data_IF_623292023082
#
_entry.id   IF_623292023082
#
_cell.length_a   1.000
_cell.length_b   1.000
_cell.length_c   1.000
_cell.angle_alpha   90.00
_cell.angle_beta   90.00
_cell.angle_gamma   90.00
#
_symmetry.space_group_name_H-M   'P 1'
#
loop_
_entity.id
_entity.type
_entity.pdbx_description
1 polymer ?
#
# COMPACT_ATOMS: atom_id res chain seq x y z
N UNK A 1 -0.83 8.71 -26.89
CA UNK A 1 -0.13 8.98 -25.46
C UNK A 1 -1.33 8.71 -24.64
N UNK A 2 -1.74 7.20 -23.92
CA UNK A 2 -2.29 7.11 -22.75
C UNK A 2 -2.25 8.00 -21.13
N UNK A 3 -2.91 8.57 -21.54
CA UNK A 3 -2.45 9.69 -19.90
C UNK A 3 -3.14 8.41 -18.73
N UNK A 4 -1.70 8.57 -18.07
CA UNK A 4 -1.62 7.99 -16.96
C UNK A 4 -2.53 8.62 -16.27
N UNK A 5 -3.85 8.31 -15.20
CA UNK A 5 -4.32 8.77 -14.18
C UNK A 5 -3.30 9.94 -13.37
N UNK A 6 -4.18 10.89 -13.49
CA UNK A 6 -3.08 11.55 -12.43
C UNK A 6 -3.16 11.07 -10.98
N UNK A 7 -4.12 10.99 -10.27
CA UNK A 7 -4.04 9.81 -9.43
C UNK A 7 -2.67 8.53 -8.91
N UNK A 8 -2.34 7.71 -10.38
CA UNK A 8 -1.42 6.84 -10.36
C UNK A 8 0.03 7.51 -9.81
N UNK A 9 0.28 9.06 -10.48
CA UNK A 9 2.00 9.59 -10.22
C UNK A 9 1.80 10.07 -8.35
N UNK A 10 0.09 11.23 -8.49
CA UNK A 10 0.27 11.35 -7.01
C UNK A 10 1.03 10.05 -5.82
N UNK A 11 0.45 8.85 -6.42
CA UNK A 11 0.16 7.87 -5.31
C UNK A 11 1.99 7.64 -5.55
N UNK A 12 2.16 7.61 -6.53
CA UNK A 12 4.18 7.03 -6.53
C UNK A 12 4.92 8.22 -6.14
N UNK A 13 4.49 9.90 -6.23
CA UNK A 13 5.11 10.32 -5.48
C UNK A 13 4.85 10.66 -4.13
N UNK A 14 3.90 10.50 -3.36
CA UNK A 14 4.33 10.02 -2.44
C UNK A 14 4.54 8.96 -1.91
N UNK A 15 4.41 7.82 -2.35
CA UNK A 15 5.70 6.63 -2.03
C UNK A 15 7.30 6.56 -2.01
N UNK A 16 7.52 7.50 -3.10
CA UNK A 16 8.59 7.98 -3.46
C UNK A 16 9.10 8.62 -2.58
N UNK A 17 8.39 9.82 -2.21
CA UNK A 17 8.62 10.51 -0.77
C UNK A 17 8.89 10.10 0.62
N UNK A 18 7.99 9.39 0.91
CA UNK A 18 7.78 8.61 2.04
C UNK A 18 9.38 7.41 2.15
N UNK A 19 9.79 6.89 1.27
CA UNK A 19 10.82 5.75 0.71
C UNK A 19 12.40 6.94 1.05
N UNK A 20 12.00 7.93 0.71
CA UNK A 20 13.05 9.00 0.75
C UNK A 20 13.52 9.06 1.85
N UNK A 21 12.06 9.84 2.89
CA UNK A 21 12.28 10.42 4.05
C UNK A 21 12.82 8.76 5.05
N UNK A 22 12.71 7.68 4.64
CA UNK A 22 13.18 6.45 5.25
C UNK A 22 13.88 5.67 5.07
N UNK A 23 14.81 6.49 3.66
CA UNK A 23 15.99 5.87 3.97
C UNK A 23 17.00 7.15 4.28
N UNK A 24 16.94 8.50 4.06
CA UNK A 24 17.31 9.31 4.69
C UNK A 24 17.55 9.30 6.47
N UNK A 25 16.48 8.71 6.98
CA UNK A 25 16.19 8.21 8.84
C UNK A 25 17.73 6.74 8.78
N UNK A 26 18.02 6.36 7.65
CA UNK A 26 18.53 5.61 8.09
C UNK A 26 20.20 5.91 7.54
N UNK A 27 19.94 6.70 6.83
CA UNK A 27 21.96 7.67 6.07
C UNK A 27 22.38 8.00 7.72
N UNK A 28 21.41 9.09 7.86
CA UNK A 28 21.44 10.47 8.27
C UNK A 28 21.11 10.00 10.23
N UNK A 29 20.16 9.13 10.80
CA UNK A 29 19.86 9.33 11.87
C UNK A 29 21.03 8.65 12.71
N UNK A 30 21.26 9.63 13.61
CA UNK A 30 22.61 8.93 14.52
C UNK A 30 21.79 9.27 15.99
N UNK A 31 21.20 7.69 16.30
CA UNK A 31 21.95 7.83 18.24
C UNK A 31 20.38 7.62 18.58
N UNK A 32 19.83 6.30 19.01
CA UNK A 32 19.02 5.88 19.97
C UNK A 32 18.29 6.65 20.37
N UNK A 33 16.23 6.81 20.79
CA UNK A 33 15.89 6.83 21.97
C UNK A 33 14.94 8.67 21.78
N UNK A 34 14.95 9.59 21.12
CA UNK A 34 13.87 10.43 20.54
C UNK A 34 13.51 10.29 19.37
N UNK A 35 11.87 10.38 19.62
CA UNK A 35 10.67 10.61 18.47
C UNK A 35 11.45 11.60 17.29
N UNK A 36 11.77 11.10 15.98
CA UNK A 36 12.67 12.28 15.43
C UNK A 36 11.42 12.82 14.39
N UNK A 37 11.39 13.75 14.21
CA UNK A 37 10.81 14.82 13.34
C UNK A 37 10.31 14.02 11.92
N UNK A 38 11.63 13.03 11.67
CA UNK A 38 11.53 12.39 10.45
C UNK A 38 10.82 11.28 10.20
N UNK A 39 9.99 11.00 11.33
CA UNK A 39 8.89 9.87 11.70
C UNK A 39 7.68 10.08 11.24
N UNK A 40 7.37 11.29 12.01
CA UNK A 40 6.23 12.09 11.51
C UNK A 40 6.07 12.13 10.62
N UNK A 41 6.97 12.59 9.78
CA UNK A 41 7.08 12.93 8.18
C UNK A 41 6.78 11.63 7.79
N UNK A 42 7.64 11.00 7.85
CA UNK A 42 7.40 9.22 7.03
C UNK A 42 5.62 9.20 7.19
N UNK A 43 5.16 8.92 8.66
CA UNK A 43 3.72 8.32 8.84
C UNK A 43 2.93 9.23 8.32
N UNK A 44 3.18 10.52 8.31
CA UNK A 44 1.94 11.26 7.54
C UNK A 44 2.04 11.46 6.21
N UNK A 45 2.99 11.49 5.09
CA UNK A 45 3.51 11.13 3.91
C UNK A 45 2.86 9.59 3.21
N UNK A 46 3.21 8.36 4.19
CA UNK A 46 3.22 7.05 4.04
C UNK A 46 1.48 7.27 4.35
N UNK A 47 0.67 7.42 5.15
CA UNK A 47 -0.70 7.44 5.41
C UNK A 47 -1.28 8.51 4.17
N UNK A 48 -0.87 8.95 3.52
CA UNK A 48 -1.40 10.09 2.51
C UNK A 48 -1.22 9.09 1.22
N UNK A 49 0.14 8.49 1.07
CA UNK A 49 -0.04 7.27 0.06
C UNK A 49 -1.00 6.15 0.12
N UNK A 50 -1.10 5.63 1.66
CA UNK A 50 -1.71 4.41 1.36
C UNK A 50 -3.49 5.00 1.22
N UNK A 51 -4.37 6.21 1.88
CA UNK A 51 -5.41 6.74 1.23
C UNK A 51 -5.53 6.90 0.45
N UNK A 52 -4.75 7.70 -0.81
CA UNK A 52 -4.69 7.30 -2.50
C UNK A 52 -4.54 6.04 -3.16
N UNK A 53 -4.13 5.20 -2.36
CA UNK A 53 -3.66 3.86 -2.92
C UNK A 53 -5.29 2.97 -2.92
N UNK A 54 -5.95 3.13 -1.65
CA UNK A 54 -7.10 2.56 -1.16
C UNK A 54 -7.99 2.99 -2.25
N UNK A 55 -8.15 4.24 -2.20
CA UNK A 55 -9.14 4.96 -3.03
C UNK A 55 -9.31 4.68 -4.60
N UNK A 56 -8.11 4.15 -4.97
CA UNK A 56 -7.76 4.33 -6.36
C UNK A 56 -7.80 2.84 -6.50
N UNK A 57 -7.40 2.06 -5.81
CA UNK A 57 -7.74 0.24 -5.71
C UNK A 57 -9.38 -0.02 -5.02
N UNK A 58 -9.89 0.52 -4.64
CA UNK A 58 -11.46 0.16 -4.28
C UNK A 58 -12.22 0.63 -5.61
N UNK A 59 -12.15 2.00 -6.02
CA UNK A 59 -12.70 2.77 -7.13
C UNK A 59 -12.54 1.03 -8.35
N UNK A 60 -11.24 1.31 -8.57
CA UNK A 60 -11.22 0.41 -9.59
C UNK A 60 -11.75 -1.04 -9.57
N UNK A 61 -11.95 -2.02 -8.03
CA UNK A 61 -12.31 -3.18 -8.27
C UNK A 61 -14.05 -2.91 -8.05
N UNK A 62 -14.45 -1.69 -7.61
CA UNK A 62 -15.82 -1.23 -7.68
C UNK A 62 -16.67 -1.34 -9.27
N UNK A 63 -15.79 -0.80 -10.33
CA UNK A 63 -16.04 -0.52 -11.66
C UNK A 63 -15.45 -1.70 -12.45
N UNK A 64 -14.83 -2.71 -12.04
CA UNK A 64 -14.43 -4.13 -12.15
C UNK A 64 -15.74 -5.14 -11.58
N UNK A 65 -16.43 -4.52 -10.84
CA UNK A 65 -17.12 -5.64 -10.65
C UNK A 65 -18.47 -5.10 -11.64
N UNK A 66 -19.02 -3.34 -11.27
CA UNK A 66 -19.73 -2.86 -12.54
C UNK A 66 -19.55 -3.38 -14.03
N UNK A 67 -18.63 -3.81 -14.53
CA UNK A 67 -17.83 -4.63 -15.87
C UNK A 67 -17.63 -3.00 -16.57
N UNK A 68 -17.54 -1.98 -15.75
CA UNK A 68 -16.96 -1.00 -16.44
C UNK A 68 -15.10 -0.42 -16.50
N UNK A 69 -14.80 -1.35 -18.22
CA UNK A 69 -13.97 -0.99 -18.40
C UNK A 69 -13.20 -0.14 -19.14
N UNK A 70 -12.03 0.29 -19.15
CA UNK A 70 -11.37 0.85 -20.11
C UNK A 70 -11.33 0.33 -21.41
N UNK A 71 -11.31 1.07 -22.80
CA UNK A 71 -11.35 0.81 -24.10
C UNK A 71 -9.82 -0.32 -24.38
N UNK A 72 -10.16 -1.68 -25.08
CA UNK A 72 -9.10 -2.30 -25.66
C UNK A 72 -8.51 -1.28 -26.21
N UNK A 73 -7.11 -1.23 -25.95
CA UNK A 73 -5.53 -1.04 -26.27
C UNK A 73 -5.64 -1.78 -27.58
N UNK A 74 -4.80 -1.20 -28.72
CA UNK A 74 -4.79 -1.75 -30.13
C UNK A 74 -3.57 -2.86 -29.94
N UNK A 75 -4.33 -4.34 -30.45
CA UNK A 75 -3.67 -5.57 -30.12
C UNK A 75 -4.23 -6.03 -28.90
N UNK A 76 -5.08 -5.81 -28.16
CA UNK A 76 -5.56 -6.28 -26.95
C UNK A 76 -6.09 -7.32 -26.99
N UNK A 77 -6.29 -7.75 -26.21
CA UNK A 77 -7.11 -9.59 -26.60
C UNK A 77 -8.59 -8.78 -26.09
N UNK A 78 -9.82 -9.56 -26.48
CA UNK A 78 -10.87 -9.87 -25.85
C UNK A 78 -11.17 -9.27 -23.95
N UNK A 79 -10.33 -10.09 -23.37
CA UNK A 79 -10.12 -9.82 -21.91
C UNK A 79 -9.19 -9.23 -21.69
N UNK A 80 -8.33 -9.02 -22.26
CA UNK A 80 -7.25 -7.57 -21.30
C UNK A 80 -7.68 -6.60 -20.72
N UNK A 81 -8.96 -6.25 -21.37
CA UNK A 81 -9.28 -4.25 -20.23
C UNK A 81 -10.11 -5.21 -19.65
N UNK A 82 -10.45 -5.92 -19.11
CA UNK A 82 -10.62 -6.96 -17.98
C UNK A 82 -9.34 -7.55 -16.98
N UNK A 83 -8.85 -7.89 -17.44
CA UNK A 83 -7.68 -8.48 -16.65
C UNK A 83 -7.16 -7.50 -16.62
N UNK A 84 -6.39 -6.46 -16.90
CA UNK A 84 -6.22 -5.22 -16.88
C UNK A 84 -6.00 -4.11 -15.79
N UNK A 85 -7.90 -4.05 -15.63
CA UNK A 85 -8.01 -3.44 -14.86
C UNK A 85 -8.43 -4.24 -13.05
N UNK A 86 -8.58 -5.80 -12.84
CA UNK A 86 -8.42 -6.07 -11.95
C UNK A 86 -7.43 -6.14 -11.09
N UNK A 87 -6.21 -6.49 -12.35
CA UNK A 87 -4.71 -6.92 -11.82
C UNK A 87 -4.25 -5.20 -11.37
N UNK A 88 -4.52 -4.43 -12.06
CA UNK A 88 -4.15 -3.22 -12.14
C UNK A 88 -4.76 -2.69 -10.41
N UNK A 89 -5.94 -2.47 -9.99
CA UNK A 89 -6.79 -2.36 -8.36
C UNK A 89 -6.26 -3.31 -7.77
N UNK A 90 -5.83 -4.41 -8.11
CA UNK A 90 -5.55 -5.11 -6.56
C UNK A 90 -4.29 -4.94 -6.71
N UNK A 91 -3.08 -4.66 -7.53
CA UNK A 91 -1.64 -4.25 -7.46
C UNK A 91 -1.93 -3.09 -6.26
N UNK A 92 -2.75 -2.23 -6.91
CA UNK A 92 -2.83 -1.10 -5.73
C UNK A 92 -3.51 -1.13 -4.23
N UNK A 93 -3.79 -1.80 -4.24
CA UNK A 93 -4.55 -2.72 -2.84
C UNK A 93 -3.22 -3.41 -1.99
N UNK A 94 -1.76 -3.42 -2.78
CA UNK A 94 -0.96 -4.16 -2.12
C UNK A 94 -0.18 -2.72 -1.36
N UNK A 95 -0.40 -1.67 -1.85
CA UNK A 95 0.18 -0.42 -1.50
C UNK A 95 0.04 0.12 0.15
N UNK A 96 -1.18 0.16 0.50
CA UNK A 96 -2.22 0.48 1.74
C UNK A 96 -1.49 -0.74 2.57
N UNK A 97 -1.27 -2.29 2.06
CA UNK A 97 -1.07 -3.32 3.13
C UNK A 97 0.25 -2.59 4.18
N UNK A 98 1.20 -2.78 2.18
CA UNK A 98 2.96 -2.67 2.80
C UNK A 98 3.05 -0.76 3.99
N UNK A 99 2.00 -0.04 3.13
CA UNK A 99 2.42 1.02 3.84
C UNK A 99 1.80 1.19 5.65
N UNK A 100 0.52 0.50 5.29
CA UNK A 100 0.02 0.55 7.49
C UNK A 100 1.37 -0.21 7.86
N UNK A 101 1.72 -1.14 7.53
CA UNK A 101 2.79 -1.87 8.09
C UNK A 101 4.07 -1.35 8.25
N UNK A 102 4.65 -0.38 7.11
CA UNK A 102 5.58 -0.02 7.44
C UNK A 102 5.28 1.29 8.54
N UNK A 103 4.16 1.91 8.69
CA UNK A 103 3.64 2.94 9.97
C UNK A 103 3.43 2.54 11.10
N UNK A 104 3.24 0.80 11.29
CA UNK A 104 2.60 0.11 12.40
C UNK A 104 4.19 -0.24 12.96
N UNK A 105 5.07 -0.75 12.04
CA UNK A 105 6.76 -0.86 12.36
C UNK A 105 7.19 0.50 13.07
N UNK A 106 7.19 1.38 12.06
CA UNK A 106 7.80 3.05 12.66
C UNK A 106 6.86 3.41 14.24
N UNK A 107 5.72 3.37 14.50
CA UNK A 107 5.18 3.70 15.60
C UNK A 107 5.29 2.39 17.12
N UNK A 108 5.82 1.41 16.65
CA UNK A 108 5.90 0.13 17.94
C UNK A 108 7.62 0.38 18.25
N UNK A 109 8.40 0.50 17.07
CA UNK A 109 9.53 1.41 17.66
C UNK A 109 9.82 2.55 18.16
N UNK A 110 8.73 3.25 18.09
CA UNK A 110 9.35 4.52 19.08
C UNK A 110 7.95 4.15 19.98
N UNK A 111 7.52 3.65 20.70
CA UNK A 111 7.17 3.52 21.55
C UNK A 111 8.27 3.21 22.93
N UNK A 112 9.06 3.31 22.98
CA UNK A 112 10.15 3.16 24.12
C UNK A 112 9.77 2.28 24.85
N UNK A 113 9.17 0.80 24.64
CA UNK A 113 8.71 -0.17 25.38
C UNK A 113 10.00 -0.79 25.54
N UNK A 114 10.23 -1.60 26.74
CA UNK A 114 11.32 -2.22 27.77
C UNK A 114 11.72 -3.15 26.30
N UNK A 115 12.93 -3.32 25.30
CA UNK A 115 13.54 -4.14 24.37
C UNK A 115 13.60 -5.71 24.58
N UNK A 116 12.99 -5.97 26.16
CA UNK A 116 13.05 -7.36 26.33
C UNK A 116 11.03 -7.94 26.66
N UNK A 117 10.54 -7.22 26.30
CA UNK A 117 9.45 -7.38 26.72
C UNK A 117 8.30 -6.71 25.31
N UNK A 118 7.58 -7.53 24.83
CA UNK A 118 6.73 -6.73 23.73
C UNK A 118 5.69 -5.84 24.08
N UNK A 119 5.72 -5.33 23.77
CA UNK A 119 4.89 -3.74 23.90
C UNK A 119 3.33 -4.16 23.38
N UNK A 120 2.34 -3.21 23.68
CA UNK A 120 0.99 -3.13 23.29
C UNK A 120 0.76 -2.64 21.82
N UNK A 121 1.69 -2.39 21.06
CA UNK A 121 1.77 -1.90 19.21
C UNK A 121 2.78 -2.84 19.06
N UNK A 122 3.55 -3.70 19.49
CA UNK A 122 4.32 -5.21 19.18
C UNK A 122 3.38 -6.04 18.77
N UNK A 123 2.51 -6.14 19.63
CA UNK A 123 1.47 -6.63 19.30
C UNK A 123 0.44 -6.26 18.45
N UNK A 124 0.30 -5.37 18.25
CA UNK A 124 -0.83 -4.55 16.96
C UNK A 124 0.05 -5.18 16.05
N UNK A 125 1.67 -4.82 15.43
CA UNK A 125 2.21 -5.14 14.91
C UNK A 125 1.90 -6.14 13.93
N UNK A 126 1.78 -6.99 14.96
CA UNK A 126 1.88 -8.57 14.69
C UNK A 126 0.67 -9.18 13.89
N UNK A 127 -0.55 -8.65 14.56
CA UNK A 127 -1.70 -9.11 14.13
C UNK A 127 -1.81 -8.03 13.10
N UNK A 128 -1.66 -7.19 13.11
CA UNK A 128 -1.48 -6.50 11.57
C UNK A 128 -0.91 -7.00 10.19
N UNK A 129 0.41 -7.66 10.80
CA UNK A 129 0.86 -8.44 9.70
C UNK A 129 0.29 -9.79 8.92
N UNK A 130 -0.62 -10.61 10.11
CA UNK A 130 -0.89 -11.60 9.76
C UNK A 130 -2.45 -10.99 9.27
N UNK A 131 -2.87 -10.56 10.09
CA UNK A 131 -4.24 -9.83 9.08
C UNK A 131 -3.97 -9.45 7.18
N UNK A 132 -2.79 -9.14 7.36
CA UNK A 132 -2.35 -8.11 6.14
C UNK A 132 -1.89 -9.09 4.70
N UNK A 133 -1.38 -10.43 5.72
CA UNK A 133 -1.37 -11.44 5.05
C UNK A 133 -2.64 -12.83 4.54
N UNK A 134 -3.52 -12.52 5.60
CA UNK A 134 -5.18 -13.02 4.90
C UNK A 134 -5.86 -12.45 3.93
N UNK A 135 -5.64 -11.16 3.75
CA UNK A 135 -6.13 -9.94 3.43
C UNK A 135 -5.14 -10.15 1.50
N UNK A 136 -4.02 -10.26 1.49
CA UNK A 136 -3.55 -10.68 0.32
C UNK A 136 -4.06 -11.99 -0.40
N UNK A 137 -4.02 -13.27 0.35
CA UNK A 137 -4.52 -14.11 0.14
C UNK A 137 -6.07 -14.48 -0.49
N UNK A 138 -6.92 -13.69 0.31
CA UNK A 138 -8.11 -13.40 0.15
C UNK A 138 -8.47 -13.20 -1.33
N UNK A 139 -7.63 -11.51 -1.84
CA UNK A 139 -7.71 -10.83 -2.64
C UNK A 139 -7.09 -11.67 -4.12
N UNK A 140 -5.84 -12.37 -4.11
CA UNK A 140 -5.56 -13.17 -4.30
C UNK A 140 -6.85 -14.87 -5.20
N UNK A 141 -6.92 -14.70 -4.43
CA UNK A 141 -7.89 -16.09 -4.76
C UNK A 141 -9.17 -15.29 -5.48
N UNK A 142 -9.96 -14.13 -4.78
CA UNK A 142 -10.75 -13.66 -5.21
C UNK A 142 -9.76 -13.34 -7.36
N UNK A 143 -9.04 -12.89 -7.38
CA UNK A 143 -8.51 -12.89 -8.59
C UNK A 143 -8.34 -13.78 -9.21
N UNK A 144 -8.26 -14.50 -8.66
CA UNK A 144 -8.23 -16.28 -9.74
C UNK A 144 -9.66 -17.18 -10.05
N UNK A 145 -10.10 -16.39 -9.11
CA UNK A 145 -11.80 -16.90 -9.39
C UNK A 145 -12.20 -15.74 -10.48
N UNK A 146 -12.22 -14.51 -10.29
CA UNK A 146 -12.66 -13.96 -11.37
C UNK A 146 -11.43 -13.91 -12.72
N UNK A 147 -10.26 -14.63 -13.00
CA UNK A 147 -9.95 -14.61 -14.11
C UNK A 147 -9.75 -15.78 -14.76
N UNK A 148 -10.53 -16.58 -14.06
CA UNK A 148 -10.63 -18.19 -14.44
C UNK A 148 -12.32 -18.52 -15.10
N UNK A 149 -13.20 -17.14 -14.96
CA UNK A 149 -14.49 -17.18 -15.60
C UNK A 149 -14.20 -16.14 -16.84
#
# INVERSE_FOLDING_TARGET
MSKVPRLFWLVLAAMTMAMAVKALKWFFGAGYDVREPLDWVFVATAALAVALALGVGVRGLVRAGRRQYYPPLPGEAPDGPRRRTITSSAIMLLIPVIGISSIMTTLAATDGSDPYRAGPLDWSVIVIVILSIVAMLGLGMWILTKLSK
#
